data_IF_963043689302
#
_entry.id   IF_963043689302
#
_cell.length_a   1.000
_cell.length_b   1.000
_cell.length_c   1.000
_cell.angle_alpha   90.00
_cell.angle_beta   90.00
_cell.angle_gamma   90.00
#
_symmetry.space_group_name_H-M   'P 1'
#
loop_
_entity.id
_entity.type
_entity.pdbx_description
1 polymer ?
#
# COMPACT_ATOMS: atom_id res chain seq x y z
N UNK A 1 -4.21 -14.71 21.15
CA UNK A 1 -4.56 -15.09 19.48
C UNK A 1 -5.71 -14.13 18.59
N UNK A 2 -5.27 -13.19 17.14
CA UNK A 2 -6.08 -12.58 16.34
C UNK A 2 -6.44 -13.59 15.42
N UNK A 3 -7.93 -13.51 15.05
CA UNK A 3 -8.97 -14.32 14.34
C UNK A 3 -8.37 -13.86 12.67
N UNK A 4 -8.51 -14.95 11.57
CA UNK A 4 -7.94 -14.04 10.44
C UNK A 4 -8.45 -12.85 9.73
N UNK A 5 -10.31 -12.67 10.69
CA UNK A 5 -10.94 -11.83 10.58
C UNK A 5 -9.86 -10.15 10.73
N UNK A 6 -9.64 -10.52 12.08
CA UNK A 6 -8.82 -9.22 12.74
C UNK A 6 -7.30 -8.90 12.02
N UNK A 7 -6.70 -10.24 11.30
CA UNK A 7 -5.77 -9.59 10.39
C UNK A 7 -5.95 -9.08 9.02
N UNK A 8 -7.36 -9.46 8.84
CA UNK A 8 -7.73 -9.03 7.65
C UNK A 8 -7.96 -7.25 7.88
N UNK A 9 -8.63 -7.14 8.80
CA UNK A 9 -8.85 -5.83 9.21
C UNK A 9 -7.73 -4.75 9.56
N UNK A 10 -7.04 -5.09 10.66
CA UNK A 10 -5.80 -4.61 10.38
C UNK A 10 -4.65 -4.31 9.28
N UNK A 11 -5.01 -4.90 8.17
CA UNK A 11 -3.85 -4.89 6.74
C UNK A 11 -4.98 -3.46 6.23
N UNK A 12 -6.57 -3.82 6.35
CA UNK A 12 -7.40 -2.66 5.69
C UNK A 12 -7.16 -1.60 6.33
N UNK A 13 -7.03 -0.98 7.63
CA UNK A 13 -7.11 -0.29 8.79
C UNK A 13 -5.32 0.37 8.13
N UNK A 14 -4.60 -0.50 8.00
CA UNK A 14 -3.33 0.10 7.56
C UNK A 14 -3.13 0.81 6.31
N UNK A 15 -3.90 -0.25 5.30
CA UNK A 15 -4.11 0.69 3.76
C UNK A 15 -4.78 2.14 4.08
N UNK A 16 -5.60 1.91 4.88
CA UNK A 16 -6.47 3.23 4.92
C UNK A 16 -5.41 4.56 5.63
N UNK A 17 -4.85 4.25 6.70
CA UNK A 17 -3.99 4.97 7.14
C UNK A 17 -2.48 5.22 5.53
N UNK A 18 -2.08 4.59 5.40
CA UNK A 18 -0.96 4.75 4.11
C UNK A 18 -1.65 5.52 3.41
N UNK A 19 -2.81 5.48 2.89
CA UNK A 19 -3.10 5.96 1.39
C UNK A 19 -3.40 7.66 2.07
N UNK A 20 -3.92 7.80 3.47
CA UNK A 20 -4.00 9.09 3.96
C UNK A 20 -2.68 10.11 4.05
N UNK A 21 -1.46 9.18 4.28
CA UNK A 21 0.01 9.71 4.52
C UNK A 21 0.18 9.96 3.15
N UNK A 22 0.43 9.39 1.87
CA UNK A 22 -0.05 9.49 0.83
C UNK A 22 -0.31 11.46 0.27
N UNK A 23 -1.51 11.02 0.29
CA UNK A 23 -2.23 12.49 -0.19
C UNK A 23 -1.93 13.27 0.64
N UNK A 24 -1.58 13.40 1.68
CA UNK A 24 -0.76 14.39 2.51
C UNK A 24 0.54 14.86 2.02
N UNK A 25 1.24 13.79 1.56
CA UNK A 25 2.56 13.84 1.11
C UNK A 25 2.79 14.16 -0.63
N UNK A 26 1.69 14.20 -1.26
CA UNK A 26 1.31 14.69 -2.64
C UNK A 26 0.43 16.50 -2.54
N UNK A 27 -0.45 16.24 -1.52
CA UNK A 27 -0.05 17.66 -0.99
C UNK A 27 0.95 18.70 -0.95
N UNK A 28 1.68 18.44 0.45
CA UNK A 28 2.95 18.80 0.48
C UNK A 28 3.89 19.04 -0.07
N UNK A 29 3.90 18.10 -1.93
CA UNK A 29 4.84 18.62 -2.65
C UNK A 29 4.38 19.55 -3.57
N UNK A 30 3.59 19.89 -3.66
CA UNK A 30 2.43 21.16 -4.61
C UNK A 30 1.86 22.42 -3.49
N UNK A 31 2.52 22.12 -1.88
CA UNK A 31 1.84 23.16 -1.35
C UNK A 31 3.16 23.78 -0.71
N UNK A 32 3.81 22.91 -0.10
CA UNK A 32 5.25 23.76 0.55
C UNK A 32 6.67 24.33 -0.99
N UNK A 33 6.91 25.10 -0.28
CA UNK A 33 8.14 25.49 -1.11
C UNK A 33 10.08 24.72 -0.97
N UNK A 34 9.38 23.17 -1.70
CA UNK A 34 11.16 22.50 -1.18
C UNK A 34 11.75 22.73 -2.98
N UNK A 35 12.72 22.71 -2.55
CA UNK A 35 13.99 22.57 -2.77
C UNK A 35 13.69 21.42 -4.78
N UNK A 36 14.75 21.31 -5.35
CA UNK A 36 14.41 20.13 -6.39
C UNK A 36 14.84 19.30 -5.23
N UNK A 37 16.27 18.99 -4.96
CA UNK A 37 16.60 17.77 -3.94
C UNK A 37 15.22 17.68 -3.00
N UNK A 38 14.71 18.34 -2.34
CA UNK A 38 13.85 17.97 -1.36
C UNK A 38 12.79 17.29 -1.88
N UNK A 39 12.11 17.97 -3.19
CA UNK A 39 11.16 17.84 -4.04
C UNK A 39 11.09 16.19 -4.47
N UNK A 40 12.53 15.86 -5.43
CA UNK A 40 12.81 14.34 -5.54
C UNK A 40 13.01 13.27 -4.78
N UNK A 41 13.12 14.19 -3.14
CA UNK A 41 13.28 12.58 -2.02
C UNK A 41 11.92 12.59 -1.97
N UNK A 42 11.21 13.46 -1.82
CA UNK A 42 9.62 13.68 -1.30
C UNK A 42 9.06 12.80 -2.67
N UNK A 43 9.67 12.50 -3.66
CA UNK A 43 8.08 11.62 -4.49
C UNK A 43 8.89 10.75 -4.67
N UNK A 44 10.71 10.15 -4.45
CA UNK A 44 10.86 8.64 -4.31
C UNK A 44 9.97 8.02 -3.29
N UNK A 45 9.87 8.88 -2.27
CA UNK A 45 9.30 8.45 -0.67
C UNK A 45 7.61 7.97 -1.31
N UNK A 46 7.17 8.64 -2.03
CA UNK A 46 5.50 8.92 -2.64
C UNK A 46 5.60 7.78 -3.10
N UNK A 47 6.39 7.44 -4.02
CA UNK A 47 6.13 5.76 -4.81
C UNK A 47 6.60 4.63 -4.04
N UNK A 48 7.77 5.05 -3.20
CA UNK A 48 7.72 3.70 -2.06
C UNK A 48 6.40 3.25 -1.26
N UNK A 49 5.42 4.42 -0.63
CA UNK A 49 4.40 4.73 -0.27
C UNK A 49 3.42 3.57 -1.06
N UNK A 50 3.65 4.18 -2.22
CA UNK A 50 1.97 3.85 -3.13
C UNK A 50 2.27 2.05 -3.33
N UNK A 51 3.81 1.62 -3.65
CA UNK A 51 4.41 0.12 -4.08
C UNK A 51 3.96 -0.54 -2.85
N UNK A 52 3.96 0.30 -1.28
CA UNK A 52 4.04 -0.82 -0.30
C UNK A 52 2.42 -0.55 0.16
N UNK A 53 1.37 0.23 -0.45
CA UNK A 53 -0.10 -0.13 0.03
C UNK A 53 -0.54 -0.45 -0.86
N UNK A 54 -0.32 -0.69 -2.39
CA UNK A 54 -0.86 -1.88 -3.34
C UNK A 54 -0.35 -3.46 -2.65
N UNK A 55 0.37 -3.50 -2.02
CA UNK A 55 1.24 -5.38 -1.48
C UNK A 55 -0.05 -4.92 -0.35
N UNK A 56 0.02 -4.21 0.67
CA UNK A 56 -1.01 -3.84 1.86
C UNK A 56 -2.08 -4.34 1.01
N UNK A 57 -2.85 -4.00 0.14
CA UNK A 57 -4.22 -4.37 -0.10
C UNK A 57 -4.46 -5.47 -0.87
N UNK A 58 -3.38 -6.26 -1.90
CA UNK A 58 -3.16 -7.12 -2.19
C UNK A 58 -3.12 -8.36 -1.69
N UNK A 59 -2.31 -8.14 -0.23
CA UNK A 59 -2.61 -9.07 1.00
C UNK A 59 -3.60 -8.91 1.63
N UNK A 60 -4.51 -7.98 2.06
CA UNK A 60 -5.53 -8.04 2.52
C UNK A 60 -6.87 -8.54 1.75
N UNK A 61 -6.55 -8.53 0.36
CA UNK A 61 -7.91 -8.92 -0.40
C UNK A 61 -7.51 -11.08 -0.74
N UNK A 62 -5.79 -10.62 -0.53
CA UNK A 62 -5.92 -12.62 -0.74
C UNK A 62 -6.42 -13.13 0.90
N UNK A 63 -5.82 -12.86 1.94
CA UNK A 63 -6.32 -13.41 3.59
C UNK A 63 -7.96 -13.39 3.33
N UNK A 64 -8.68 -12.47 3.16
CA UNK A 64 -10.14 -12.85 2.57
C UNK A 64 -10.58 -13.61 1.94
N UNK A 65 -9.96 -14.00 0.10
CA UNK A 65 -10.32 -14.82 -0.50
C UNK A 65 -10.35 -16.22 0.01
N UNK A 66 -8.87 -16.04 0.66
CA UNK A 66 -8.64 -17.91 1.40
C UNK A 66 -9.30 -17.74 2.44
N UNK A 67 -9.57 -17.13 3.56
CA UNK A 67 -10.65 -17.58 4.51
C UNK A 67 -11.97 -17.81 3.93
N UNK A 68 -12.82 -17.07 2.79
CA UNK A 68 -13.89 -17.96 2.10
C UNK A 68 -13.70 -19.14 1.22
N UNK A 69 -12.76 -19.19 1.30
CA UNK A 69 -12.63 -20.45 -0.10
C UNK A 69 -12.44 -20.56 -0.97
N UNK A 70 -12.15 -19.05 -1.62
CA UNK A 70 -12.38 -19.42 -2.75
C UNK A 70 -11.46 -19.18 -3.90
N UNK A 71 -9.97 -19.46 -3.15
CA UNK A 71 -8.54 -19.50 -3.29
C UNK A 71 -7.97 -20.71 -3.10
N UNK A 72 -7.61 -21.71 -4.10
CA UNK A 72 -6.66 -22.91 -3.05
C UNK A 72 -5.38 -22.72 -3.69
N UNK A 73 -4.37 -22.28 -2.52
CA UNK A 73 -2.93 -22.65 -2.42
C UNK A 73 -2.26 -22.10 -4.06
N UNK A 74 -2.30 -20.59 -4.28
CA UNK A 74 -1.97 -20.30 -5.38
C UNK A 74 -0.49 -18.98 -5.17
N UNK A 75 0.71 -19.61 -5.56
CA UNK A 75 1.82 -18.36 -4.82
C UNK A 75 1.78 -16.82 -5.13
N UNK A 76 2.09 -16.45 -4.65
CA UNK A 76 1.63 -14.74 -4.43
C UNK A 76 2.75 -14.24 -5.74
N UNK A 77 1.54 -14.25 -6.62
CA UNK A 77 2.26 -13.46 -7.83
C UNK A 77 2.73 -12.09 -7.45
N UNK A 78 3.98 -11.38 -7.46
CA UNK A 78 4.47 -10.13 -7.92
C UNK A 78 4.17 -9.41 -8.58
N UNK A 79 3.24 -8.46 -8.71
CA UNK A 79 2.74 -7.64 -9.90
C UNK A 79 4.31 -6.93 -9.81
N UNK A 80 5.36 -7.47 -11.32
CA UNK A 80 6.87 -6.88 -11.63
C UNK A 80 6.11 -5.36 -11.85
N UNK A 81 6.72 -4.08 -11.59
CA UNK A 81 6.57 -2.80 -12.08
C UNK A 81 6.34 -3.12 -13.16
N UNK A 82 5.24 -2.04 -13.49
CA UNK A 82 5.34 -1.89 -15.57
C UNK A 82 6.62 -1.18 -15.04
N UNK A 83 7.55 -1.42 -16.21
CA UNK A 83 8.52 -0.69 -17.11
C UNK A 83 7.77 0.18 -17.83
N UNK A 84 8.43 1.68 -17.23
CA UNK A 84 7.64 2.92 -18.57
C UNK A 84 9.11 2.96 -19.72
#
# INVERSE_FOLDING_TARGET
>A
MKTPEGLINDLRDKYLELSSDIARAEIASVTLMLDQNEHDMLYEQILCMKSYAKVVKSRANYARLKSEGLIKDTPYIKEEPEEI
#
